data_IF_132645077739
#
_entry.id   IF_132645077739
#
_cell.length_a   1.000
_cell.length_b   1.000
_cell.length_c   1.000
_cell.angle_alpha   90.00
_cell.angle_beta   90.00
_cell.angle_gamma   90.00
#
_symmetry.space_group_name_H-M   'P 1'
#
loop_
_entity.id
_entity.type
_entity.pdbx_description
1 polymer ?
#
# COMPACT_ATOMS: atom_id res chain seq x y z
N UNK A 1 -3.14 -7.40 6.08
CA UNK A 1 -4.18 -6.98 5.19
C UNK A 1 -4.23 -7.77 3.86
N UNK A 2 -5.46 -8.47 3.47
CA UNK A 2 -5.11 -9.52 2.44
C UNK A 2 -5.22 -8.84 1.18
N UNK A 3 -4.34 -9.03 0.32
CA UNK A 3 -4.09 -8.54 -1.16
C UNK A 3 -4.58 -9.13 -2.45
N UNK A 4 -5.67 -8.72 -2.91
CA UNK A 4 -6.15 -9.22 -4.01
C UNK A 4 -7.00 -10.70 -4.22
N UNK A 5 -7.25 -10.80 -2.61
CA UNK A 5 -7.61 -12.20 -2.01
C UNK A 5 -7.00 -13.42 -1.56
N UNK A 6 -5.25 -12.68 -1.92
CA UNK A 6 -4.52 -14.05 -2.10
C UNK A 6 -3.31 -14.28 -0.95
N UNK A 7 -2.75 -12.86 -0.59
CA UNK A 7 -1.75 -12.77 0.58
C UNK A 7 -2.04 -11.84 1.17
N UNK A 8 -1.45 -12.36 2.49
CA UNK A 8 -1.80 -11.36 3.72
C UNK A 8 -0.84 -10.78 3.75
N UNK A 9 -0.26 -9.14 3.81
CA UNK A 9 0.44 -8.64 4.57
C UNK A 9 0.21 -7.68 5.50
N UNK A 10 1.76 -7.53 6.38
CA UNK A 10 1.10 -6.85 7.46
C UNK A 10 2.18 -5.30 7.26
N UNK A 11 0.74 -4.06 7.31
CA UNK A 11 1.72 -2.68 6.57
C UNK A 11 1.58 -1.66 7.98
N UNK A 12 2.36 -0.90 7.97
CA UNK A 12 2.34 0.29 8.97
C UNK A 12 1.54 1.27 8.64
N UNK A 13 0.80 2.28 9.17
CA UNK A 13 0.18 3.30 8.75
C UNK A 13 1.17 4.50 8.66
N UNK A 14 1.02 5.49 7.78
CA UNK A 14 1.84 6.25 7.57
C UNK A 14 1.44 7.28 6.85
N UNK A 15 0.39 8.51 7.41
CA UNK A 15 -0.22 9.12 6.99
C UNK A 15 0.72 10.27 5.85
N UNK A 16 1.76 10.31 6.20
CA UNK A 16 3.06 11.46 5.40
C UNK A 16 2.85 10.53 4.00
N UNK A 17 2.62 9.16 4.01
CA UNK A 17 2.64 8.51 2.34
C UNK A 17 1.64 9.23 1.73
N UNK A 18 1.67 9.05 0.02
CA UNK A 18 1.16 9.42 -0.49
C UNK A 18 0.02 8.30 -0.91
N UNK A 19 0.92 7.20 -1.05
CA UNK A 19 0.22 5.94 -1.67
C UNK A 19 0.69 4.48 -0.62
N UNK A 20 -0.04 3.63 -0.63
CA UNK A 20 0.33 2.33 -0.13
C UNK A 20 1.78 1.96 -0.57
N UNK A 21 2.63 1.08 -0.09
CA UNK A 21 4.40 1.32 -0.06
C UNK A 21 4.57 0.08 0.08
N UNK A 22 4.80 -0.81 -1.11
CA UNK A 22 5.15 -2.36 -0.80
C UNK A 22 6.83 -2.69 -1.56
N UNK A 23 7.80 -3.26 -0.70
CA UNK A 23 8.66 -3.40 -0.80
C UNK A 23 9.26 -4.46 -2.68
N UNK A 24 10.51 -3.83 -3.18
CA UNK A 24 10.45 -4.63 -4.52
C UNK A 24 10.21 -5.94 -4.44
N UNK A 25 10.98 -6.61 -3.74
CA UNK A 25 11.13 -7.99 -3.43
C UNK A 25 10.09 -8.48 -3.33
N UNK A 26 8.83 -8.03 -2.06
CA UNK A 26 7.48 -8.17 -1.98
C UNK A 26 6.59 -8.14 -3.11
N UNK A 27 7.09 -7.16 -3.73
CA UNK A 27 5.92 -6.94 -5.24
C UNK A 27 6.29 -8.17 -6.01
N UNK A 28 7.66 -8.70 -6.44
CA UNK A 28 8.52 -9.49 -6.98
C UNK A 28 7.72 -11.01 -6.63
N UNK A 29 7.52 -11.14 -5.70
CA UNK A 29 6.55 -12.62 -4.97
C UNK A 29 5.43 -12.14 -5.29
N UNK A 30 4.50 -11.24 -5.10
CA UNK A 30 3.19 -10.86 -5.67
C UNK A 30 3.09 -11.19 -7.06
N UNK A 31 4.08 -11.15 -8.10
CA UNK A 31 4.04 -10.90 -9.19
C UNK A 31 3.92 -12.63 -9.79
N UNK A 32 5.29 -13.12 -9.03
CA UNK A 32 5.64 -14.85 -9.06
C UNK A 32 4.40 -15.76 -8.80
N UNK A 33 3.41 -15.29 -7.72
CA UNK A 33 2.15 -16.16 -7.25
C UNK A 33 1.03 -15.90 -7.93
N UNK A 34 0.88 -14.41 -8.93
CA UNK A 34 0.26 -14.63 -10.08
C UNK A 34 -1.26 -13.10 -9.07
N UNK A 35 -0.59 -12.92 -7.98
CA UNK A 35 -1.39 -12.19 -7.00
C UNK A 35 -1.50 -10.47 -7.61
N UNK A 36 -0.29 -9.97 -8.09
CA UNK A 36 -0.24 -9.19 -9.10
C UNK A 36 0.25 -9.27 -10.58
N UNK A 37 -0.63 -8.76 -11.71
CA UNK A 37 -0.23 -9.12 -12.49
C UNK A 37 -0.29 -7.89 -13.41
N UNK A 38 0.90 -7.77 -14.79
CA UNK A 38 1.61 -6.97 -14.84
C UNK A 38 0.44 -5.58 -15.64
N UNK A 39 -0.49 -6.06 -16.00
CA UNK A 39 -1.39 -5.31 -16.46
C UNK A 39 -2.70 -4.41 -14.67
N UNK A 40 -1.98 -4.75 -13.95
CA UNK A 40 -2.21 -3.97 -12.53
C UNK A 40 -1.33 -3.26 -12.99
N UNK A 41 -0.16 -3.11 -13.35
CA UNK A 41 0.36 -1.48 -13.19
C UNK A 41 -0.13 -0.45 -14.01
N UNK A 42 0.38 0.59 -13.41
CA UNK A 42 -0.60 1.97 -13.90
C UNK A 42 1.04 3.21 -14.41
N UNK A 43 1.91 2.62 -14.57
CA UNK A 43 3.36 3.46 -14.93
C UNK A 43 4.05 3.75 -13.95
N UNK A 44 4.89 5.29 -14.12
CA UNK A 44 5.88 5.87 -13.06
C UNK A 44 5.32 7.35 -12.43
N UNK A 45 5.27 7.08 -11.10
CA UNK A 45 4.69 8.39 -10.35
C UNK A 45 6.15 8.56 -9.89
N UNK A 46 6.54 9.83 -9.87
CA UNK A 46 7.67 10.69 -8.90
C UNK A 46 7.09 11.00 -7.83
N UNK A 47 8.18 10.22 -6.66
CA UNK A 47 8.02 10.48 -5.05
C UNK A 47 9.14 11.76 -4.92
N UNK A 48 8.34 12.75 -3.89
CA UNK A 48 9.10 13.36 -2.98
C UNK A 48 9.87 13.02 -1.55
N UNK A 49 11.03 12.64 -0.98
CA UNK A 49 11.43 12.08 -0.02
C UNK A 49 11.51 13.29 1.21
N UNK A 50 11.88 12.76 2.46
CA UNK A 50 11.47 13.44 3.17
C UNK A 50 12.63 14.71 3.35
N UNK A 51 13.80 14.45 2.66
CA UNK A 51 15.35 15.23 2.75
C UNK A 51 14.67 15.67 0.84
N UNK A 52 13.52 15.93 0.37
CA UNK A 52 13.58 16.97 -0.69
C UNK A 52 13.99 16.47 -1.41
N UNK A 53 14.44 15.57 -1.55
CA UNK A 53 15.27 14.49 -3.03
C UNK A 53 13.92 13.60 -3.96
N UNK A 54 14.07 13.58 -5.09
CA UNK A 54 13.02 12.95 -5.86
C UNK A 54 12.86 11.24 -6.07
N UNK A 55 12.25 10.44 -6.29
CA UNK A 55 12.43 9.29 -7.10
C UNK A 55 11.11 8.73 -7.51
N UNK A 56 11.85 8.13 -9.01
CA UNK A 56 10.99 7.81 -9.72
C UNK A 56 10.18 6.51 -9.12
N UNK A 57 9.28 6.12 -8.74
CA UNK A 57 8.65 4.65 -9.26
C UNK A 57 7.51 4.11 -9.20
N UNK A 58 7.83 2.45 -9.98
CA UNK A 58 6.28 1.92 -10.47
C UNK A 58 5.26 1.81 -9.78
N UNK A 59 3.95 2.17 -10.15
CA UNK A 59 2.80 2.36 -9.24
C UNK A 59 1.84 0.90 -10.31
N UNK A 60 1.05 0.45 -9.18
CA UNK A 60 0.37 -0.90 -9.74
C UNK A 60 -1.45 -0.48 -9.04
N UNK A 61 -2.20 -1.11 -9.57
CA UNK A 61 -3.21 -1.05 -8.69
C UNK A 61 -3.40 -2.41 -7.92
N UNK A 62 -3.72 -2.04 -6.85
CA UNK A 62 -4.31 -3.08 -5.86
C UNK A 62 -5.89 -3.71 -6.06
N UNK A 63 -6.20 -4.52 -6.73
CA UNK A 63 -7.30 -4.52 -7.04
C UNK A 63 -8.27 -4.94 -5.99
N UNK A 64 -8.09 -5.40 -4.82
CA UNK A 64 -8.77 -5.83 -3.76
C UNK A 64 -7.67 -5.44 -2.25
N UNK A 65 -8.43 -4.84 -1.38
CA UNK A 65 -7.52 -5.05 0.10
C UNK A 65 -8.48 -4.93 1.12
N UNK A 66 -8.28 -6.61 1.39
CA UNK A 66 -9.25 -6.65 2.69
C UNK A 66 -8.89 -6.54 3.82
N UNK A 67 -9.49 -5.66 5.11
CA UNK A 67 -8.80 -5.25 5.78
C UNK A 67 -9.75 -5.33 6.71
N UNK A 68 -10.08 -6.03 8.01
CA UNK A 68 -11.12 -7.14 8.59
C UNK A 68 -11.97 -7.40 7.98
N UNK A 69 -13.51 -6.77 8.00
CA UNK A 69 -14.64 -7.34 7.11
C UNK A 69 -15.29 -6.21 6.33
N UNK A 70 -13.42 -5.36 6.25
CA UNK A 70 -14.01 -4.59 4.93
C UNK A 70 -13.28 -4.80 3.89
N UNK A 71 -13.74 -5.28 2.76
CA UNK A 71 -13.07 -4.81 1.23
C UNK A 71 -12.95 -3.57 0.57
N UNK A 72 -11.72 -3.19 0.22
CA UNK A 72 -11.48 -1.87 -0.22
C UNK A 72 -10.75 -1.97 -1.81
N UNK A 73 -11.32 -0.91 -2.95
CA UNK A 73 -10.99 -1.66 -4.00
C UNK A 73 -10.40 -0.72 -4.57
N UNK A 74 -9.22 -0.92 -5.38
CA UNK A 74 -8.58 -0.07 -6.31
C UNK A 74 -7.59 0.92 -5.28
N UNK A 75 -6.72 0.41 -4.58
CA UNK A 75 -5.82 1.02 -4.09
C UNK A 75 -4.66 1.02 -4.74
N UNK A 76 -4.02 2.73 -4.69
CA UNK A 76 -2.89 2.98 -5.81
C UNK A 76 -1.45 2.09 -4.59
N UNK A 77 -0.74 1.35 -5.26
CA UNK A 77 0.23 1.11 -4.57
C UNK A 77 1.54 1.47 -5.31
N UNK A 78 2.67 1.92 -4.60
CA UNK A 78 4.01 1.99 -5.33
C UNK A 78 4.89 1.38 -4.65
N UNK A 79 6.08 0.53 -5.94
CA UNK A 79 7.11 -0.32 -5.38
C UNK A 79 8.09 0.77 -4.57
N UNK A 80 8.71 0.20 -3.50
CA UNK A 80 9.40 0.71 -2.65
C UNK A 80 11.09 0.25 -2.63
N UNK A 81 12.25 0.34 -2.28
CA UNK A 81 13.17 -0.04 -1.95
C UNK A 81 13.15 -1.42 -1.47
N UNK A 82 13.83 -2.25 -1.37
CA UNK A 82 13.66 -3.71 -0.82
C UNK A 82 14.26 -3.18 0.70
N UNK A 83 14.85 -2.60 1.35
CA UNK A 83 14.96 -2.39 2.38
C UNK A 83 13.88 -0.75 3.00
N UNK A 84 12.48 -0.53 2.52
CA UNK A 84 11.60 -0.18 2.96
C UNK A 84 10.84 -0.80 3.08
N UNK A 85 9.79 -0.38 4.28
CA UNK A 85 8.58 -0.93 4.98
C UNK A 85 7.28 -1.43 3.72
N UNK A 86 6.78 -2.12 4.62
CA UNK A 86 5.25 -1.88 3.62
C UNK A 86 4.79 -0.92 4.75
N UNK A 87 3.52 0.57 3.79
CA UNK A 87 3.64 1.29 4.29
C UNK A 87 2.01 1.69 3.48
N UNK A 88 0.91 1.84 4.28
CA UNK A 88 -0.31 2.20 4.17
C UNK A 88 -0.25 4.22 3.81
N UNK A 89 -0.70 4.68 2.90
CA UNK A 89 -0.47 5.82 2.53
C UNK A 89 -1.38 6.63 2.36
N UNK A 90 -2.02 7.94 2.16
CA UNK A 90 -3.24 8.23 1.53
C UNK A 90 -4.07 7.50 0.70
N UNK A 91 -3.66 7.30 0.10
CA UNK A 91 -4.56 6.60 -1.26
C UNK A 91 -5.12 5.44 -0.56
N UNK A 92 -5.00 4.64 0.35
CA UNK A 92 -5.97 4.07 0.90
C UNK A 92 -6.87 4.95 2.63
N UNK A 93 -5.63 5.72 2.93
CA UNK A 93 -6.55 6.62 4.18
C UNK A 93 -7.89 7.34 3.58
N UNK A 94 -7.18 7.64 2.55
CA UNK A 94 -8.66 8.92 2.04
C UNK A 94 -9.92 8.03 1.36
N UNK A 95 -9.78 6.72 1.12
CA UNK A 95 -10.78 5.90 0.81
C UNK A 95 -11.91 5.99 2.09
N UNK A 96 -11.64 6.30 3.56
CA UNK A 96 -12.66 6.45 4.51
C UNK A 96 -13.09 7.83 5.03
N UNK A 97 -14.19 8.46 5.59
CA UNK A 97 -14.62 9.47 6.09
C UNK A 97 -13.60 9.85 6.98
N UNK A 98 -13.02 8.87 7.79
CA UNK A 98 -12.65 9.35 9.34
C UNK A 98 -11.37 8.11 9.24
N UNK A 99 -10.17 8.10 9.97
CA UNK A 99 -9.18 7.22 10.48
C UNK A 99 -8.48 7.69 12.01
N UNK A 100 -8.05 6.73 12.93
CA UNK A 100 -7.31 7.29 14.18
C UNK A 100 -6.89 5.97 14.19
N UNK A 101 -5.64 5.73 15.10
CA UNK A 101 -5.11 4.88 16.01
C UNK A 101 -5.02 5.11 17.18
N UNK A 102 -5.82 3.88 18.23
CA UNK A 102 -5.54 3.81 19.49
C UNK A 102 -4.34 2.85 20.02
N UNK A 103 -3.59 3.98 20.38
CA UNK A 103 -2.38 3.88 20.88
C UNK A 103 -2.59 2.85 21.91
N UNK A 104 -3.52 2.63 22.94
CA UNK A 104 -3.11 1.55 23.88
C UNK A 104 -3.77 -0.09 23.46
N UNK A 105 -4.80 -0.09 22.15
CA UNK A 105 -5.13 -1.53 21.74
C UNK A 105 -3.97 -1.30 20.25
N UNK A 106 -2.84 -0.65 20.04
CA UNK A 106 -2.35 -0.50 18.72
C UNK A 106 -3.49 -0.76 17.58
N UNK A 107 -4.34 -0.63 17.53
CA UNK A 107 -5.52 -0.78 16.51
C UNK A 107 -5.76 0.19 15.50
N UNK A 108 -6.05 0.18 14.03
CA UNK A 108 -6.60 1.46 13.18
C UNK A 108 -7.76 1.27 13.46
N UNK A 109 -8.14 2.60 13.69
CA UNK A 109 -9.93 2.86 13.33
C UNK A 109 -10.39 3.58 11.82
N UNK A 110 -11.39 2.80 11.16
CA UNK A 110 -11.66 3.38 9.99
C UNK A 110 -13.14 3.42 9.82
N UNK A 111 -13.76 4.39 9.55
CA UNK A 111 -15.05 4.98 9.60
C UNK A 111 -15.54 5.10 8.13
#
# INVERSE_FOLDING_TARGET
MLINGVIELHFTVDSGASDVSIPADVVMTLLRSGTLKESDFLGTKTYVLADGSTVPSPTFRIRTLKVGDRIIENVIGAVADIKGSLLLGQSFLSKFNSWSIDNSRQVLLLD
#
